data_IF_655791285504
#
_entry.id   IF_655791285504
#
_cell.length_a   1.000
_cell.length_b   1.000
_cell.length_c   1.000
_cell.angle_alpha   90.00
_cell.angle_beta   90.00
_cell.angle_gamma   90.00
#
_symmetry.space_group_name_H-M   'P 1'
#
loop_
_entity.id
_entity.type
_entity.pdbx_description
1 polymer ?
#
# COMPACT_ATOMS: atom_id res chain seq x y z
N UNK A 1 2.68 -7.73 14.73
CA UNK A 1 2.66 -7.46 12.70
C UNK A 1 2.57 -5.53 13.31
N UNK A 2 2.98 -4.81 12.66
CA UNK A 2 3.11 -3.39 12.81
C UNK A 2 1.80 -2.77 12.01
N UNK A 3 0.64 -2.05 12.43
CA UNK A 3 -0.45 -1.47 11.86
C UNK A 3 0.06 -0.59 10.94
N UNK A 4 -0.06 -0.56 9.47
CA UNK A 4 0.76 0.11 8.74
C UNK A 4 -0.63 1.02 7.59
N UNK A 5 -1.32 2.50 8.02
CA UNK A 5 -2.46 2.76 8.37
C UNK A 5 -2.54 3.26 6.55
N UNK A 6 -2.32 2.79 6.39
CA UNK A 6 -1.93 3.68 4.79
C UNK A 6 -1.52 2.63 3.43
N UNK A 7 -2.34 2.79 2.24
CA UNK A 7 -1.92 2.14 1.20
C UNK A 7 -1.67 3.08 -0.12
N UNK A 8 -0.81 2.30 -1.37
CA UNK A 8 -0.25 3.58 -1.94
C UNK A 8 -0.84 3.32 -3.25
N UNK A 9 -1.68 4.66 -3.96
CA UNK A 9 -1.99 4.39 -5.37
C UNK A 9 -1.45 5.01 -6.24
N UNK A 10 -1.52 4.47 -7.75
CA UNK A 10 -0.89 5.45 -8.85
C UNK A 10 -1.51 6.33 -9.52
N UNK A 11 -0.58 7.75 -9.45
CA UNK A 11 -1.42 8.86 -9.63
C UNK A 11 -1.99 9.01 -11.11
N UNK A 12 -1.81 7.90 -12.00
CA UNK A 12 -2.65 7.77 -13.21
C UNK A 12 -3.39 6.42 -12.72
N UNK A 13 -4.24 6.06 -11.61
CA UNK A 13 -5.09 5.38 -11.36
C UNK A 13 -6.67 5.71 -12.02
N UNK A 14 -6.61 6.61 -13.12
CA UNK A 14 -7.93 6.92 -14.13
C UNK A 14 -7.81 6.47 -15.03
N UNK A 15 -6.49 6.08 -15.73
CA UNK A 15 -5.56 5.60 -16.81
C UNK A 15 -5.67 4.25 -17.27
N UNK A 16 -5.96 3.47 -15.59
CA UNK A 16 -6.07 2.05 -15.75
C UNK A 16 -7.25 1.41 -16.00
N UNK A 17 -7.08 0.58 -17.14
CA UNK A 17 -8.33 -0.10 -17.74
C UNK A 17 -9.33 -0.47 -17.55
N UNK A 18 -9.27 -1.09 -16.39
CA UNK A 18 -10.57 -1.76 -15.80
C UNK A 18 -10.54 -0.92 -14.73
N UNK A 19 -10.42 -0.13 -14.11
CA UNK A 19 -10.88 1.41 -13.44
C UNK A 19 -11.62 2.02 -14.90
N UNK A 20 -11.44 2.28 -15.54
CA UNK A 20 -11.94 3.09 -16.90
C UNK A 20 -13.33 2.19 -17.10
N UNK A 21 -12.93 0.90 -17.76
CA UNK A 21 -14.31 0.06 -17.78
C UNK A 21 -15.40 0.12 -16.26
N UNK A 22 -14.89 0.24 -15.21
CA UNK A 22 -16.38 0.17 -14.03
C UNK A 22 -16.62 1.47 -13.88
N UNK A 23 -15.79 2.22 -14.31
CA UNK A 23 -16.87 3.73 -14.17
C UNK A 23 -17.29 4.64 -15.26
N UNK A 24 -17.57 3.65 -16.34
CA UNK A 24 -18.61 3.66 -17.11
C UNK A 24 -19.59 2.65 -16.97
N UNK A 25 -19.98 1.93 -16.35
CA UNK A 25 -20.83 1.29 -15.69
C UNK A 25 -21.70 2.23 -14.90
N UNK A 26 -23.75 1.81 -15.10
CA UNK A 26 -24.26 2.25 -14.29
C UNK A 26 -23.74 2.67 -12.73
N UNK A 27 -23.64 3.61 -12.25
CA UNK A 27 -23.40 3.61 -11.09
C UNK A 27 -21.69 3.65 -10.50
N UNK A 28 -20.99 3.66 -11.53
CA UNK A 28 -19.54 3.32 -11.71
C UNK A 28 -18.59 4.41 -10.79
N UNK A 29 -19.50 5.19 -10.33
CA UNK A 29 -18.65 6.10 -8.76
C UNK A 29 -18.78 5.37 -7.34
N UNK A 30 -19.79 3.74 -7.40
CA UNK A 30 -20.11 3.33 -6.23
C UNK A 30 -18.98 1.83 -6.62
N UNK A 31 -18.89 1.33 -7.64
CA UNK A 31 -17.80 0.54 -8.21
C UNK A 31 -16.66 1.07 -7.44
N UNK A 32 -16.15 2.17 -7.85
CA UNK A 32 -14.60 2.86 -8.18
C UNK A 32 -14.62 3.13 -6.42
N UNK A 33 -15.95 3.44 -5.39
CA UNK A 33 -16.15 3.57 -4.31
C UNK A 33 -15.86 2.15 -3.40
N UNK A 34 -16.58 1.18 -4.05
CA UNK A 34 -16.50 0.09 -3.55
C UNK A 34 -14.77 -1.14 -3.26
N UNK A 35 -14.49 -0.72 -4.55
CA UNK A 35 -12.81 -0.94 -4.89
C UNK A 35 -11.97 -0.34 -3.92
N UNK A 36 -11.97 0.73 -3.34
CA UNK A 36 -11.11 1.70 -3.01
C UNK A 36 -11.23 1.20 -1.08
N UNK A 37 -13.02 0.91 -1.27
CA UNK A 37 -12.80 0.22 0.21
C UNK A 37 -12.53 -1.22 0.84
N UNK A 38 -12.21 -1.65 -0.31
CA UNK A 38 -11.72 -3.49 -0.51
C UNK A 38 -10.34 -3.25 -0.15
N UNK A 39 -9.66 -2.40 -0.69
CA UNK A 39 -8.51 -2.19 -0.30
C UNK A 39 -7.89 -1.24 1.12
N UNK A 40 -8.20 -0.95 1.33
CA UNK A 40 -8.68 -0.24 3.01
C UNK A 40 -8.98 -1.16 3.26
N UNK A 41 -9.94 -2.06 3.35
CA UNK A 41 -9.97 -3.36 4.52
C UNK A 41 -8.99 -4.34 4.45
N UNK A 42 -8.89 -4.64 2.79
CA UNK A 42 -7.38 -5.87 3.16
C UNK A 42 -6.13 -4.92 4.17
N UNK A 43 -6.18 -3.64 3.69
CA UNK A 43 -4.75 -3.20 4.94
C UNK A 43 -5.35 -3.36 5.99
N UNK A 44 -6.29 -2.94 6.86
CA UNK A 44 -6.73 -3.01 8.16
C UNK A 44 -6.63 -4.47 8.75
N UNK A 45 -7.13 -5.67 7.88
CA UNK A 45 -6.65 -6.83 8.09
C UNK A 45 -5.43 -7.30 7.76
N UNK A 46 -4.25 -6.45 7.22
CA UNK A 46 -3.14 -6.83 7.59
C UNK A 46 -2.86 -8.39 7.09
N UNK A 47 -3.05 -8.71 5.96
CA UNK A 47 -3.62 -10.35 5.81
C UNK A 47 -2.75 -10.39 3.97
N UNK A 48 -2.03 -9.91 3.31
CA UNK A 48 -1.31 -9.99 2.01
C UNK A 48 -2.49 -9.76 1.38
N UNK A 49 -3.43 -9.07 1.54
CA UNK A 49 -4.39 -8.48 0.43
C UNK A 49 -5.81 -9.79 0.74
N UNK A 50 -5.65 -10.45 1.92
CA UNK A 50 -7.10 -11.05 2.10
C UNK A 50 -8.21 -10.59 2.63
N UNK A 51 -9.22 -10.56 2.14
CA UNK A 51 -10.26 -9.96 2.83
C UNK A 51 -10.79 -10.86 4.05
N UNK A 52 -10.30 -10.76 5.56
CA UNK A 52 -10.96 -11.41 6.53
C UNK A 52 -11.07 -10.74 7.83
N UNK A 53 -12.12 -11.04 8.56
CA UNK A 53 -12.43 -11.16 10.06
C UNK A 53 -11.95 -11.40 10.84
N UNK A 54 -11.25 -10.82 11.37
CA UNK A 54 -10.53 -11.58 12.52
C UNK A 54 -9.20 -12.55 12.25
N UNK A 55 -8.31 -13.41 12.86
CA UNK A 55 -7.16 -14.49 12.49
C UNK A 55 -7.98 -14.88 10.98
N UNK A 56 -9.16 -15.64 11.00
CA UNK A 56 -8.79 -16.59 9.79
C UNK A 56 -10.46 -16.72 9.39
N UNK A 57 -11.31 -15.86 9.94
CA UNK A 57 -12.86 -15.88 9.21
C UNK A 57 -13.15 -15.15 7.61
N UNK A 58 -13.25 -15.80 6.82
CA UNK A 58 -13.65 -15.15 5.26
C UNK A 58 -14.56 -13.90 5.40
N UNK A 59 -14.30 -12.93 4.64
CA UNK A 59 -15.43 -11.80 4.44
C UNK A 59 -16.08 -12.02 3.59
N UNK A 60 -17.77 -12.06 3.71
CA UNK A 60 -18.46 -12.88 2.79
C UNK A 60 -19.38 -11.55 2.55
N UNK A 61 -20.01 -11.58 1.22
CA UNK A 61 -20.73 -9.84 0.66
C UNK A 61 -21.87 -9.55 1.33
N UNK A 62 -22.13 -10.23 2.54
CA UNK A 62 -23.43 -10.34 3.53
C UNK A 62 -22.70 -9.09 4.30
N UNK A 63 -20.62 -8.97 4.92
CA UNK A 63 -20.21 -8.52 5.63
C UNK A 63 -20.02 -6.99 4.96
N UNK A 64 -19.31 -7.09 4.00
CA UNK A 64 -19.33 -6.09 2.89
C UNK A 64 -20.64 -5.33 2.75
N UNK A 65 -21.79 -5.60 2.24
CA UNK A 65 -22.86 -5.24 2.54
C UNK A 65 -23.37 -4.38 3.72
N UNK A 66 -22.84 -4.96 4.92
CA UNK A 66 -23.54 -4.23 5.99
C UNK A 66 -22.27 -2.65 5.88
N UNK A 67 -21.02 -3.30 5.53
CA UNK A 67 -20.03 -2.42 6.32
C UNK A 67 -19.72 -1.31 5.23
N UNK A 68 -20.56 -1.05 3.79
CA UNK A 68 -20.52 -0.31 2.95
C UNK A 68 -21.65 0.06 2.87
N UNK A 69 -22.73 -0.07 3.52
CA UNK A 69 -23.93 0.66 3.54
C UNK A 69 -24.63 0.36 2.33
N UNK A 70 -24.71 -0.76 1.47
CA UNK A 70 -25.83 -0.85 0.22
C UNK A 70 -25.96 -2.52 0.61
N UNK A 71 -27.11 -2.32 -0.54
CA UNK A 71 -28.16 -3.81 -0.73
C UNK A 71 -26.61 -5.03 -0.80
N UNK A 72 -27.34 -6.07 -0.49
CA UNK A 72 -26.53 -7.03 -0.41
C UNK A 72 -26.60 -7.89 -2.35
N UNK A 73 -27.24 -7.51 -2.64
CA UNK A 73 -27.76 -7.62 -4.17
C UNK A 73 -27.02 -6.97 -5.09
N UNK A 74 -26.33 -5.54 -4.35
CA UNK A 74 -25.69 -4.69 -5.51
C UNK A 74 -23.97 -4.99 -4.94
N UNK A 75 -23.75 -5.34 -4.19
CA UNK A 75 -22.21 -5.80 -3.48
C UNK A 75 -22.51 -7.21 -4.17
N UNK A 76 -22.93 -8.20 -4.49
CA UNK A 76 -22.93 -9.45 -4.80
C UNK A 76 -22.65 -8.75 -6.74
N UNK A 77 -23.11 -8.00 -7.10
CA UNK A 77 -23.26 -7.38 -8.35
C UNK A 77 -21.58 -7.11 -8.64
N UNK A 78 -21.12 -6.14 -8.03
CA UNK A 78 -19.68 -4.86 -7.71
C UNK A 78 -18.54 -6.10 -7.65
N UNK A 79 -18.95 -7.30 -6.76
CA UNK A 79 -18.01 -8.28 -6.11
C UNK A 79 -18.10 -9.04 -7.75
N UNK A 80 -18.64 -9.45 -8.03
CA UNK A 80 -18.71 -10.03 -9.27
C UNK A 80 -18.05 -9.52 -10.22
N UNK A 81 -18.43 -8.11 -10.62
CA UNK A 81 -17.77 -7.58 -11.58
C UNK A 81 -16.02 -7.03 -11.26
N UNK A 82 -15.79 -7.44 -10.16
CA UNK A 82 -13.83 -7.35 -9.71
C UNK A 82 -13.14 -8.80 -10.06
N UNK A 83 -13.97 -9.90 -9.56
CA UNK A 83 -13.92 -11.17 -10.02
C UNK A 83 -13.29 -11.42 -11.92
N UNK A 84 -14.87 -10.95 -12.47
CA UNK A 84 -14.90 -10.86 -14.07
C UNK A 84 -13.41 -10.34 -14.32
N UNK A 85 -13.06 -8.81 -13.90
CA UNK A 85 -12.22 -8.16 -14.30
C UNK A 85 -10.66 -8.79 -13.53
N UNK A 86 -10.45 -9.73 -13.12
CA UNK A 86 -9.35 -10.35 -12.31
C UNK A 86 -9.02 -9.31 -11.78
N UNK A 87 -9.76 -8.24 -10.80
CA UNK A 87 -9.62 -7.58 -9.64
C UNK A 87 -9.40 -7.77 -8.29
N UNK A 88 -10.14 -9.13 -7.94
CA UNK A 88 -10.38 -10.03 -6.83
C UNK A 88 -9.81 -11.29 -7.63
N UNK A 89 -9.62 -12.30 -6.73
CA UNK A 89 -9.22 -13.58 -6.50
C UNK A 89 -10.05 -14.43 -5.64
N UNK A 90 -10.56 -15.41 -5.86
CA UNK A 90 -11.91 -16.26 -5.44
C UNK A 90 -10.96 -17.48 -4.72
N UNK A 91 -10.59 -17.40 -3.75
CA UNK A 91 -9.54 -18.46 -2.79
C UNK A 91 -10.40 -19.32 -1.88
N UNK A 92 -11.23 -20.36 -2.37
CA UNK A 92 -12.09 -20.90 -1.72
C UNK A 92 -13.18 -20.11 -1.51
N UNK A 93 -13.21 -19.84 -0.15
CA UNK A 93 -14.57 -19.11 0.27
C UNK A 93 -14.02 -17.20 0.82
N UNK A 94 -12.39 -17.02 0.66
CA UNK A 94 -11.63 -15.73 1.17
C UNK A 94 -11.42 -15.56 -0.65
N UNK A 95 -11.95 -14.10 -0.40
CA UNK A 95 -11.30 -12.68 -1.03
C UNK A 95 -9.91 -12.09 -1.36
N UNK A 96 -9.16 -12.78 -2.72
CA UNK A 96 -7.95 -11.94 -2.23
C UNK A 96 -7.79 -10.78 -3.57
N UNK A 97 -6.67 -9.56 -3.10
CA UNK A 97 -6.66 -8.47 -4.09
C UNK A 97 -5.71 -8.83 -4.82
N UNK A 98 -6.15 -9.19 -5.92
CA UNK A 98 -4.94 -9.32 -7.02
C UNK A 98 -3.69 -7.97 -7.02
N UNK A 99 -2.54 -8.48 -7.47
CA UNK A 99 -1.23 -7.56 -7.06
C UNK A 99 -1.52 -6.82 -5.95
N UNK A 100 -1.19 -7.54 -4.81
CA UNK A 100 -1.27 -6.68 -3.52
C UNK A 100 -0.05 -6.08 -3.04
N UNK A 101 1.11 -6.40 -3.39
CA UNK A 101 2.02 -5.93 -3.35
C UNK A 101 2.58 -4.72 -4.02
N UNK A 102 1.36 -4.01 -4.69
CA UNK A 102 1.62 -2.57 -5.90
C UNK A 102 1.04 -1.86 -4.17
N UNK A 103 0.22 -2.21 -3.60
CA UNK A 103 -0.94 -1.73 -2.77
C UNK A 103 0.11 -1.10 -1.30
N UNK A 104 1.04 -2.57 -0.75
CA UNK A 104 1.57 -2.66 -0.12
C UNK A 104 3.22 -2.72 -0.35
N UNK A 105 3.99 -2.46 0.01
CA UNK A 105 5.15 -2.91 0.25
C UNK A 105 6.12 -3.03 1.49
N UNK A 106 5.62 -4.34 1.63
CA UNK A 106 6.06 -4.65 3.50
C UNK A 106 7.72 -4.46 3.57
N UNK A 107 8.73 -5.04 2.62
CA UNK A 107 9.76 -5.11 2.66
C UNK A 107 10.35 -3.85 3.04
N UNK A 108 9.54 -2.62 1.86
CA UNK A 108 10.44 -1.68 2.01
C UNK A 108 10.44 -0.84 3.16
N UNK A 109 9.27 -1.11 4.13
CA UNK A 109 8.96 -0.29 5.47
C UNK A 109 9.46 -1.08 6.18
N UNK A 110 10.12 -2.22 6.28
CA UNK A 110 10.67 -2.94 7.37
C UNK A 110 12.63 -2.79 7.07
N UNK A 111 12.95 -2.20 5.77
CA UNK A 111 14.58 -2.16 5.35
C UNK A 111 14.44 -0.12 6.02
N UNK A 112 13.11 0.21 6.08
CA UNK A 112 13.24 1.90 6.46
C UNK A 112 13.26 1.97 7.66
N UNK A 113 12.84 1.06 8.57
CA UNK A 113 12.65 0.89 10.40
C UNK A 113 14.08 0.39 10.87
N UNK A 114 14.53 -0.70 9.96
CA UNK A 114 15.68 -1.20 10.46
C UNK A 114 16.83 0.26 10.21
N UNK A 115 16.72 0.91 8.97
CA UNK A 115 17.82 2.08 8.53
C UNK A 115 17.77 3.42 10.23
N UNK A 116 16.65 3.72 10.30
CA UNK A 116 16.19 4.66 11.17
C UNK A 116 16.25 3.96 12.76
N UNK A 117 16.54 2.89 12.87
CA UNK A 117 16.83 2.51 14.19
C UNK A 117 18.28 2.12 14.49
N UNK A 118 19.10 2.09 13.07
CA UNK A 118 20.56 2.47 13.25
C UNK A 118 21.09 3.62 13.44
N UNK A 119 20.64 4.59 12.87
CA UNK A 119 20.80 6.08 12.70
C UNK A 119 20.55 6.35 14.07
N UNK A 120 19.44 5.86 15.02
CA UNK A 120 19.01 6.56 15.94
C UNK A 120 20.00 6.26 17.13
N UNK A 121 20.57 5.11 17.09
CA UNK A 121 21.78 4.26 17.87
C UNK A 121 22.99 4.97 17.76
N UNK A 122 23.69 5.12 16.20
CA UNK A 122 24.71 6.17 15.54
C UNK A 122 24.75 7.33 16.81
N UNK A 123 23.90 7.86 16.28
CA UNK A 123 23.36 9.11 17.06
C UNK A 123 23.45 9.10 18.32
N UNK A 124 23.03 8.40 19.27
CA UNK A 124 23.44 7.96 20.90
C UNK A 124 24.60 7.41 21.00
N UNK A 125 25.52 6.59 20.27
CA UNK A 125 26.66 6.62 20.26
C UNK A 125 27.46 7.58 20.16
N UNK A 126 27.26 8.62 19.55
CA UNK A 126 28.01 9.63 19.10
C UNK A 126 27.90 10.73 20.47
N UNK A 127 26.85 11.26 20.44
CA UNK A 127 26.10 12.19 22.35
C UNK A 127 26.82 11.05 22.84
N UNK A 128 27.34 10.11 23.34
CA UNK A 128 27.66 9.28 24.55
C UNK A 128 28.99 9.46 24.60
N UNK A 129 29.74 9.54 23.42
CA UNK A 129 31.46 9.52 23.20
C UNK A 129 31.15 10.99 23.24
N UNK A 130 30.93 12.16 22.17
CA UNK A 130 30.87 13.63 22.69
C UNK A 130 31.01 14.15 24.09
N UNK A 131 29.79 13.52 24.89
CA UNK A 131 29.79 13.78 26.41
C UNK A 131 30.54 13.27 27.56
N UNK A 132 30.89 12.60 27.31
CA UNK A 132 32.44 11.90 27.76
C UNK A 132 33.78 12.48 27.61
N UNK A 133 33.84 13.59 26.56
CA UNK A 133 35.07 14.43 25.96
C UNK A 133 35.01 15.64 26.35
N UNK A 134 33.92 15.99 26.25
CA UNK A 134 33.43 17.74 26.50
C UNK A 134 32.37 18.24 27.43
N UNK A 135 32.77 18.72 28.41
CA UNK A 135 31.64 19.59 28.97
C UNK A 135 30.56 21.00 28.57
N UNK A 136 31.10 20.69 27.01
CA UNK A 136 30.08 21.75 26.48
C UNK A 136 28.50 21.28 25.64
N UNK A 137 27.86 22.02 25.36
CA UNK A 137 26.34 21.47 24.62
C UNK A 137 26.89 21.64 23.29
N UNK A 138 26.94 20.38 22.87
CA UNK A 138 27.18 20.67 21.43
C UNK A 138 25.75 21.38 20.44
N UNK A 139 25.89 22.19 19.27
CA UNK A 139 24.16 22.15 18.47
C UNK A 139 24.23 21.37 17.44
N UNK A 140 23.12 20.78 16.87
CA UNK A 140 22.45 19.99 16.36
C UNK A 140 23.10 20.07 14.46
N UNK A 141 24.47 19.58 14.19
CA UNK A 141 24.92 19.51 12.68
C UNK A 141 23.94 18.32 11.78
N UNK A 142 23.08 18.12 12.62
CA UNK A 142 22.64 16.17 11.97
C UNK A 142 21.76 17.01 10.75
N UNK A 143 20.93 17.57 10.88
CA UNK A 143 19.65 18.30 10.14
C UNK A 143 20.46 18.39 8.34
N UNK A 144 21.67 18.36 8.01
CA UNK A 144 21.90 18.29 7.16
C UNK A 144 22.14 16.96 6.02
N UNK A 145 22.86 16.02 7.19
CA UNK A 145 23.05 14.60 6.83
C UNK A 145 22.32 14.01 6.45
N UNK A 146 21.16 14.47 7.31
CA UNK A 146 19.92 13.49 7.04
C UNK A 146 18.54 14.04 5.37
N UNK A 147 18.91 15.50 5.14
CA UNK A 147 18.35 15.79 4.04
C UNK A 147 19.50 14.45 3.01
N UNK A 148 20.76 15.01 2.93
CA UNK A 148 21.14 14.46 2.06
C UNK A 148 21.18 12.43 1.95
N UNK A 149 21.03 11.76 2.66
CA UNK A 149 20.85 10.56 2.85
C UNK A 149 19.10 10.10 2.49
N UNK A 150 18.36 11.02 2.52
CA UNK A 150 16.70 11.03 1.70
C UNK A 150 16.78 11.55 0.59
N UNK A 151 17.74 12.25 0.20
CA UNK A 151 18.14 12.71 -1.20
C UNK A 151 18.50 11.28 -1.87
N UNK A 152 19.43 10.68 -1.91
CA UNK A 152 20.03 9.36 -2.33
C UNK A 152 18.86 8.42 -2.29
N UNK A 153 18.30 8.20 -1.07
CA UNK A 153 17.01 7.18 -0.97
C UNK A 153 15.71 7.62 -1.76
N UNK A 154 15.43 8.89 -1.92
CA UNK A 154 14.73 9.55 -3.54
C UNK A 154 14.85 9.45 -4.51
N UNK A 155 16.14 9.05 -4.76
CA UNK A 155 16.67 8.95 -6.29
C UNK A 155 17.25 7.33 -7.01
N UNK A 156 16.84 6.74 -5.85
CA UNK A 156 17.01 5.00 -5.74
C UNK A 156 15.73 4.41 -6.27
N UNK A 157 14.39 5.11 -5.08
CA UNK A 157 13.35 4.81 -5.53
C UNK A 157 12.82 5.33 -7.11
N UNK A 158 13.47 6.23 -7.30
CA UNK A 158 13.05 7.40 -8.78
C UNK A 158 13.79 5.90 -9.74
N UNK A 159 14.78 5.55 -10.00
CA UNK A 159 15.28 4.67 -11.01
C UNK A 159 14.74 3.16 -10.97
N UNK A 160 14.63 2.82 -9.94
CA UNK A 160 13.56 1.30 -9.90
C UNK A 160 12.23 1.74 -10.54
N UNK A 161 11.55 2.54 -10.27
CA UNK A 161 10.34 2.88 -11.10
C UNK A 161 10.31 2.75 -12.75
N UNK A 162 11.93 3.25 -13.18
CA UNK A 162 11.97 2.77 -14.62
C UNK A 162 12.13 1.58 -14.94
N UNK A 163 12.39 0.70 -14.26
CA UNK A 163 12.64 -1.01 -14.97
C UNK A 163 11.60 -1.57 -14.17
N UNK A 164 10.42 -1.45 -15.00
CA UNK A 164 9.29 -2.52 -15.35
C UNK A 164 9.07 -3.39 -15.88
N UNK A 165 9.78 -4.25 -16.37
CA UNK A 165 9.10 -5.23 -17.35
C UNK A 165 7.84 -5.26 -17.50
N UNK A 166 6.96 -5.56 -18.72
CA UNK A 166 6.08 -5.33 -19.16
C UNK A 166 5.81 -6.66 -19.15
N UNK A 167 4.38 -7.27 -17.98
CA UNK A 167 3.89 -8.98 -18.63
C UNK A 167 2.59 -8.72 -18.25
N UNK A 168 1.76 -9.13 -19.69
CA UNK A 168 0.29 -9.73 -19.70
C UNK A 168 -0.49 -8.96 -18.98
N UNK A 169 -0.83 -7.85 -18.21
CA UNK A 169 -2.08 -7.18 -17.54
C UNK A 169 -2.43 -6.22 -17.66
N UNK A 170 -2.65 -5.07 -19.40
CA UNK A 170 -2.93 -4.15 -19.57
C UNK A 170 -3.11 -2.95 -18.75
N UNK A 171 -1.27 -2.86 -17.95
CA UNK A 171 -0.78 -1.94 -17.85
C UNK A 171 0.41 -1.81 -19.00
N UNK A 172 -0.25 -0.40 -19.58
CA UNK A 172 0.78 0.48 -20.18
C UNK A 172 1.74 1.38 -19.51
N UNK A 173 2.92 1.09 -19.80
CA UNK A 173 3.84 1.89 -19.54
C UNK A 173 3.71 3.14 -20.54
N UNK A 174 3.68 4.74 -20.45
CA UNK A 174 3.74 5.62 -20.97
C UNK A 174 5.48 5.78 -21.22
N UNK A 175 6.43 6.00 -22.09
CA UNK A 175 7.22 6.44 -22.15
C UNK A 175 7.10 8.54 -22.44
N UNK A 176 8.00 8.73 -21.32
CA UNK A 176 7.72 10.23 -21.52
C UNK A 176 9.00 10.77 -22.88
#
# INVERSE_FOLDING_TARGET
>A
MYEIPWFKTETNIFSNRKIQIILKLPEGDTYFRVWMHLIALAVECNSEGRLKIGKDNPMTTQDFSKIMGKSKKKIDKIIQKFLELEMLIKEGETFLIKNWDKYQSIEKYEKYQMQNRERQRKYREKIKVESEKSNVTVTSSNAIEEKREEEITKEEIGKENTKREENENGFREYQI
#
